data_IF_246361152140
#
_entry.id   IF_246361152140
#
_cell.length_a   1.000
_cell.length_b   1.000
_cell.length_c   1.000
_cell.angle_alpha   90.00
_cell.angle_beta   90.00
_cell.angle_gamma   90.00
#
_symmetry.space_group_name_H-M   'P 1'
#
loop_
_entity.id
_entity.type
_entity.pdbx_description
1 polymer ?
#
# COMPACT_ATOMS: atom_id res chain seq x y z
N UNK A 1 -52.88 -5.99 -29.06
CA UNK A 1 -51.68 -4.76 -29.40
C UNK A 1 -51.25 -4.75 -27.80
N UNK A 2 -52.29 -4.07 -26.91
CA UNK A 2 -51.30 -3.81 -25.49
C UNK A 2 -50.59 -5.03 -24.68
N UNK A 3 -50.75 -6.35 -24.84
CA UNK A 3 -50.44 -7.18 -24.71
C UNK A 3 -48.87 -7.72 -25.17
N UNK A 4 -48.91 -7.56 -26.20
CA UNK A 4 -47.73 -7.93 -27.17
C UNK A 4 -46.62 -6.59 -27.02
N UNK A 5 -46.84 -5.69 -26.77
CA UNK A 5 -46.41 -4.27 -26.33
C UNK A 5 -45.07 -4.90 -25.12
N UNK A 6 -46.17 -5.04 -24.28
CA UNK A 6 -45.70 -5.63 -22.81
C UNK A 6 -44.77 -6.79 -22.74
N UNK A 7 -45.04 -7.66 -23.75
CA UNK A 7 -44.43 -9.07 -23.34
C UNK A 7 -43.13 -8.62 -24.48
N UNK A 8 -42.67 -7.69 -25.11
CA UNK A 8 -41.46 -7.41 -25.98
C UNK A 8 -40.90 -6.53 -25.11
N UNK A 9 -41.59 -5.53 -24.42
CA UNK A 9 -40.72 -4.50 -23.12
C UNK A 9 -40.13 -5.76 -22.25
N UNK A 10 -41.04 -6.35 -21.73
CA UNK A 10 -40.46 -7.17 -20.46
C UNK A 10 -39.27 -8.30 -21.27
N UNK A 11 -39.13 -8.64 -22.22
CA UNK A 11 -37.84 -9.27 -23.07
C UNK A 11 -36.68 -8.36 -23.01
N UNK A 12 -36.97 -6.69 -23.17
CA UNK A 12 -36.24 -6.16 -23.69
C UNK A 12 -35.56 -5.60 -21.86
N UNK A 13 -36.26 -5.58 -21.12
CA UNK A 13 -36.22 -4.99 -19.56
C UNK A 13 -35.39 -6.23 -18.94
N UNK A 14 -35.54 -7.90 -19.25
CA UNK A 14 -34.95 -9.19 -18.95
C UNK A 14 -33.86 -8.80 -19.25
N UNK A 15 -32.87 -8.55 -20.85
CA UNK A 15 -32.23 -8.71 -21.29
C UNK A 15 -31.17 -8.08 -21.13
N UNK A 16 -31.88 -6.06 -20.55
CA UNK A 16 -30.90 -5.51 -20.17
C UNK A 16 -30.62 -5.68 -19.00
N UNK A 17 -31.39 -6.31 -17.76
CA UNK A 17 -31.28 -6.54 -16.25
C UNK A 17 -30.11 -8.04 -15.91
N UNK A 18 -30.31 -8.71 -17.60
CA UNK A 18 -29.19 -9.77 -16.97
C UNK A 18 -27.55 -9.70 -17.85
N UNK A 19 -27.77 -8.68 -18.58
CA UNK A 19 -26.60 -8.99 -19.79
C UNK A 19 -25.96 -7.31 -19.53
N UNK A 20 -26.80 -6.28 -19.16
CA UNK A 20 -26.10 -4.73 -19.44
C UNK A 20 -25.72 -4.31 -17.79
N UNK A 21 -26.90 -4.86 -16.98
CA UNK A 21 -26.45 -4.26 -15.25
C UNK A 21 -25.53 -5.17 -14.80
N UNK A 22 -25.00 -6.27 -15.06
CA UNK A 22 -23.69 -6.70 -13.85
C UNK A 22 -22.61 -6.70 -14.11
N UNK A 23 -22.49 -5.77 -15.66
CA UNK A 23 -21.47 -5.24 -16.02
C UNK A 23 -21.17 -3.64 -16.11
N UNK A 24 -22.70 -3.25 -15.82
CA UNK A 24 -22.77 -1.91 -15.30
C UNK A 24 -22.54 -2.30 -13.54
N UNK A 25 -23.04 -2.79 -12.68
CA UNK A 25 -22.67 -3.01 -11.49
C UNK A 25 -21.32 -2.71 -11.28
N UNK A 26 -20.89 -3.93 -11.99
CA UNK A 26 -19.11 -4.26 -12.05
C UNK A 26 -18.21 -3.35 -12.60
N UNK A 27 -18.69 -2.41 -13.05
CA UNK A 27 -17.21 -1.05 -14.29
C UNK A 27 -17.73 -0.36 -12.88
N UNK A 28 -18.71 0.19 -12.47
CA UNK A 28 -18.84 1.15 -11.35
C UNK A 28 -18.47 0.58 -10.08
N UNK A 29 -18.53 -0.91 -9.72
CA UNK A 29 -17.59 -1.70 -7.89
C UNK A 29 -15.93 -0.93 -8.55
N UNK A 30 -15.44 -1.33 -9.60
CA UNK A 30 -14.50 -1.55 -10.28
C UNK A 30 -13.87 0.29 -9.74
N UNK A 31 -14.23 0.98 -10.30
CA UNK A 31 -14.29 2.46 -10.50
C UNK A 31 -14.45 3.19 -9.00
N UNK A 32 -15.77 2.64 -7.99
CA UNK A 32 -15.25 3.13 -6.40
C UNK A 32 -14.54 2.16 -5.75
N UNK A 33 -13.58 1.38 -6.27
CA UNK A 33 -12.45 0.41 -5.10
C UNK A 33 -11.10 0.37 -5.97
N UNK A 34 -10.79 0.87 -7.00
CA UNK A 34 -9.40 1.19 -7.73
C UNK A 34 -9.16 2.29 -7.17
N UNK A 35 -7.99 2.03 -6.11
CA UNK A 35 -6.89 3.17 -5.62
C UNK A 35 -6.69 2.59 -4.57
N UNK A 36 -5.29 3.17 -4.31
CA UNK A 36 -4.94 2.91 -2.73
C UNK A 36 -5.10 2.85 -1.48
N UNK A 37 -4.83 2.38 -0.56
CA UNK A 37 -5.35 3.25 1.01
C UNK A 37 -5.87 4.31 1.00
N UNK A 38 -7.19 4.98 1.68
CA UNK A 38 -7.52 5.92 2.44
C UNK A 38 -6.14 6.64 3.15
N UNK A 39 -5.93 5.87 4.22
CA UNK A 39 -4.94 6.18 4.82
C UNK A 39 -4.00 5.37 5.44
N UNK A 40 -2.74 5.35 6.32
CA UNK A 40 -1.66 4.30 7.14
C UNK A 40 -3.09 3.52 7.93
N UNK A 41 -3.49 3.93 8.40
CA UNK A 41 -4.82 2.65 9.61
C UNK A 41 -5.13 1.82 8.63
N UNK A 42 -5.91 2.20 7.63
CA UNK A 42 -6.39 1.24 6.37
C UNK A 42 -5.59 0.04 5.94
N UNK A 43 -3.82 0.77 5.64
CA UNK A 43 -3.16 -0.26 5.77
C UNK A 43 -2.54 -1.21 6.30
N UNK A 44 -2.60 -1.09 7.89
CA UNK A 44 -2.24 -1.53 8.81
C UNK A 44 -3.76 -2.87 8.92
N UNK A 45 -4.90 -2.69 9.05
CA UNK A 45 -5.94 -2.75 9.51
C UNK A 45 -6.17 -4.20 8.20
N UNK A 46 -5.97 -3.42 7.06
CA UNK A 46 -6.29 -4.67 5.95
C UNK A 46 -4.94 -5.77 5.56
N UNK A 47 -3.84 -5.43 6.61
CA UNK A 47 -2.81 -6.14 6.31
C UNK A 47 -2.84 -7.72 6.62
N UNK A 48 -2.40 -8.36 5.78
CA UNK A 48 -2.59 -9.74 6.02
C UNK A 48 -1.26 -10.50 7.31
N UNK A 49 -0.64 -9.54 7.18
CA UNK A 49 0.96 -10.10 7.51
C UNK A 49 1.06 -9.05 9.17
N UNK A 50 1.58 -9.83 10.58
CA UNK A 50 1.82 -9.10 11.33
C UNK A 50 2.52 -8.02 11.07
N UNK A 51 3.80 -8.37 10.44
CA UNK A 51 5.09 -7.42 10.40
C UNK A 51 4.75 -7.39 8.49
N UNK A 52 5.48 -6.02 8.01
CA UNK A 52 5.01 -5.76 6.74
C UNK A 52 5.63 -4.79 5.63
N UNK A 53 6.32 -4.71 4.65
CA UNK A 53 6.35 -3.30 3.85
C UNK A 53 5.13 -3.65 2.77
N UNK A 54 4.68 -2.68 2.80
CA UNK A 54 3.59 -2.21 2.11
C UNK A 54 3.92 -0.80 0.91
N UNK A 55 3.30 -1.07 -0.38
CA UNK A 55 3.56 -0.46 -1.48
C UNK A 55 1.81 0.33 -2.21
N UNK A 56 1.62 1.40 -2.24
CA UNK A 56 0.71 1.64 -2.36
C UNK A 56 0.07 2.35 -4.04
N UNK A 57 -0.80 1.36 -4.22
CA UNK A 57 -1.20 2.14 -5.85
C UNK A 57 -0.77 3.43 -6.44
N UNK A 58 -1.09 4.17 -5.40
CA UNK A 58 0.03 5.67 -6.48
C UNK A 58 1.25 5.00 -6.73
N UNK A 59 1.96 4.77 -5.96
CA UNK A 59 3.80 4.32 -5.82
C UNK A 59 3.61 3.47 -7.12
N UNK A 60 3.24 2.18 -7.01
CA UNK A 60 2.98 1.72 -8.36
C UNK A 60 2.61 2.28 -9.43
N UNK A 61 1.59 2.95 -9.48
CA UNK A 61 1.24 3.97 -10.95
C UNK A 61 2.80 4.97 -11.52
N UNK A 62 3.59 5.26 -9.87
CA UNK A 62 4.59 6.35 -10.48
C UNK A 62 5.29 4.90 -11.04
N UNK A 63 5.77 3.97 -10.32
CA UNK A 63 6.59 2.76 -10.72
C UNK A 63 6.85 2.06 -12.34
N UNK A 64 4.94 2.20 -12.69
CA UNK A 64 5.01 1.70 -14.20
C UNK A 64 5.35 2.39 -14.81
N UNK A 65 5.88 3.75 -15.30
CA UNK A 65 6.77 4.10 -16.07
C UNK A 65 8.17 4.10 -16.09
N UNK A 66 8.76 3.80 -14.70
CA UNK A 66 9.83 4.00 -14.16
C UNK A 66 11.06 2.78 -15.57
N UNK A 67 11.72 2.88 -16.05
CA UNK A 67 12.80 2.41 -17.12
C UNK A 67 12.98 1.23 -16.76
N UNK A 68 12.83 0.78 -15.43
CA UNK A 68 13.27 -0.31 -15.39
C UNK A 68 12.22 -1.86 -15.64
N UNK A 69 11.22 -1.45 -15.96
CA UNK A 69 9.93 -1.71 -16.42
C UNK A 69 9.76 -1.71 -17.74
N UNK A 70 10.48 -1.31 -18.33
CA UNK A 70 10.67 -1.32 -20.09
C UNK A 70 10.39 -2.49 -20.34
N UNK A 71 11.18 -3.55 -20.41
CA UNK A 71 11.18 -5.29 -20.63
C UNK A 71 9.39 -5.62 -20.27
N UNK A 72 8.61 -5.11 -19.66
CA UNK A 72 7.10 -6.00 -18.95
C UNK A 72 6.86 -6.01 -20.47
N UNK A 73 6.17 -6.82 -20.49
CA UNK A 73 4.95 -6.61 -22.22
C UNK A 73 3.69 -5.68 -21.12
N UNK A 74 3.07 -4.94 -22.32
CA UNK A 74 2.17 -3.71 -21.95
C UNK A 74 1.01 -3.97 -21.58
N UNK A 75 0.52 -4.94 -21.64
CA UNK A 75 -0.81 -5.72 -20.92
C UNK A 75 -0.26 -6.01 -19.40
N UNK A 76 0.54 -6.17 -19.13
CA UNK A 76 1.32 -7.04 -17.47
C UNK A 76 0.97 -4.98 -16.88
N UNK A 77 1.80 -4.09 -17.35
CA UNK A 77 2.22 -2.50 -17.18
C UNK A 77 0.55 -2.16 -16.81
N UNK A 78 -0.24 -2.23 -17.61
CA UNK A 78 -2.06 -1.82 -17.79
C UNK A 78 -2.16 -2.30 -16.19
N UNK A 79 -1.98 -3.75 -16.23
CA UNK A 79 -2.65 -4.41 -15.15
C UNK A 79 -2.47 -3.72 -13.79
N UNK A 80 -1.54 -3.15 -13.46
CA UNK A 80 -1.41 -2.26 -12.62
C UNK A 80 -1.97 -1.63 -12.06
N UNK A 81 -2.95 -1.02 -12.97
CA UNK A 81 -4.42 -0.05 -12.50
C UNK A 81 -5.39 -0.99 -11.56
N UNK A 82 -5.17 -2.34 -11.61
CA UNK A 82 -6.35 -2.94 -10.85
C UNK A 82 -5.02 -3.71 -9.54
N UNK A 83 -4.09 -2.47 -9.17
CA UNK A 83 -3.50 -3.45 -7.87
C UNK A 83 -3.72 -1.73 -6.85
N UNK A 84 -4.72 -2.32 -5.75
CA UNK A 84 -4.69 -1.22 -4.94
C UNK A 84 -3.38 -1.03 -3.92
N UNK A 85 -2.18 -2.39 -3.59
CA UNK A 85 -1.38 -2.29 -2.98
C UNK A 85 -0.88 -3.09 -3.04
N UNK A 86 0.65 -3.85 -2.34
CA UNK A 86 1.23 -4.50 -2.12
C UNK A 86 1.95 -4.27 -0.52
N UNK A 87 1.90 -6.29 -0.32
CA UNK A 87 2.15 -6.31 1.01
C UNK A 87 3.29 -7.12 1.08
N UNK A 88 4.90 -6.83 1.54
CA UNK A 88 5.46 -7.89 1.39
C UNK A 88 6.12 -8.58 3.24
N UNK A 89 5.23 -9.56 3.66
CA UNK A 89 6.18 -10.19 5.00
C UNK A 89 7.62 -10.23 5.12
N UNK A 90 7.78 -9.97 6.15
CA UNK A 90 9.24 -10.42 6.69
C UNK A 90 10.19 -11.52 5.99
N UNK A 91 9.40 -12.58 5.63
CA UNK A 91 9.88 -13.79 5.07
C UNK A 91 9.59 -14.52 4.00
N UNK A 92 9.63 -13.17 3.26
CA UNK A 92 9.12 -13.14 1.65
C UNK A 92 7.75 -13.71 1.16
N UNK A 93 7.07 -13.41 2.26
CA UNK A 93 5.49 -13.55 1.84
C UNK A 93 5.37 -12.79 0.69
N UNK A 94 4.02 -12.20 -0.34
CA UNK A 94 3.94 -11.12 -1.07
C UNK A 94 2.43 -11.50 -1.33
N UNK A 95 1.63 -10.43 -1.10
CA UNK A 95 0.00 -10.24 -1.01
C UNK A 95 -0.33 -8.83 -1.72
N UNK A 96 -1.24 -8.73 -2.43
CA UNK A 96 -1.31 -8.21 -4.10
C UNK A 96 -2.90 -8.34 -3.29
N UNK A 97 -3.46 -6.85 -2.86
CA UNK A 97 -4.20 -5.84 -2.92
C UNK A 97 -5.44 -5.96 -4.35
N UNK A 98 -6.33 -6.41 -4.97
CA UNK A 98 -7.33 -5.76 -5.98
C UNK A 98 -8.41 -5.55 -5.61
N UNK A 99 -9.29 -4.84 -7.06
CA UNK A 99 -10.70 -4.51 -6.32
C UNK A 99 -11.24 -6.16 -7.06
N UNK A 100 -12.19 -6.94 -6.23
CA UNK A 100 -12.52 -7.96 -6.31
C UNK A 100 -12.12 -9.19 -5.73
N UNK A 101 -11.03 -8.68 -4.83
CA UNK A 101 -10.11 -10.06 -4.88
C UNK A 101 -11.03 -11.09 -3.95
N UNK A 102 -11.86 -10.63 -3.69
CA UNK A 102 -13.21 -11.97 -2.58
C UNK A 102 -13.87 -12.62 -3.66
N UNK A 103 -13.83 -12.69 -5.22
CA UNK A 103 -14.22 -13.12 -5.97
C UNK A 103 -13.04 -14.41 -6.06
N UNK A 104 -11.89 -14.39 -5.95
CA UNK A 104 -11.13 -15.51 -6.07
C UNK A 104 -11.89 -16.80 -4.92
N UNK A 105 -12.50 -16.40 -4.00
CA UNK A 105 -13.28 -17.94 -3.30
C UNK A 105 -14.04 -18.59 -4.43
N UNK A 106 -14.69 -18.16 -5.33
CA UNK A 106 -15.38 -18.68 -6.58
C UNK A 106 -14.25 -19.20 -7.60
N UNK A 107 -13.17 -18.45 -7.84
CA UNK A 107 -12.26 -18.73 -8.49
C UNK A 107 -11.20 -18.79 -8.08
N UNK A 108 -10.96 -20.11 -7.99
CA UNK A 108 -9.29 -20.51 -7.28
C UNK A 108 -8.20 -19.91 -8.44
N UNK A 109 -7.38 -18.93 -8.53
CA UNK A 109 -5.87 -18.94 -8.91
C UNK A 109 -5.03 -19.77 -8.49
N UNK A 110 -4.50 -20.57 -9.35
CA UNK A 110 -2.76 -21.59 -8.80
C UNK A 110 -2.41 -20.81 -8.18
N UNK A 111 -1.75 -21.63 -7.61
CA UNK A 111 -0.32 -20.90 -6.56
C UNK A 111 -0.74 -20.00 -5.90
N UNK A 112 -1.95 -19.58 -5.88
CA UNK A 112 -2.11 -17.86 -4.56
C UNK A 112 -3.16 -18.63 -3.21
N UNK A 113 -3.04 -18.18 -2.59
CA UNK A 113 -3.84 -18.34 -0.97
C UNK A 113 -4.58 -16.91 -1.01
N UNK A 114 -5.78 -16.70 -0.70
CA UNK A 114 -6.71 -15.75 -0.35
C UNK A 114 -6.80 -15.76 1.15
N UNK A 115 -6.33 -14.26 1.26
CA UNK A 115 -6.81 -13.94 2.94
C UNK A 115 -7.08 -12.23 2.99
N UNK A 116 -8.20 -12.39 3.62
CA UNK A 116 -8.50 -11.10 4.06
C UNK A 116 -8.89 -9.42 2.83
N UNK A 117 -9.00 -10.31 1.69
CA UNK A 117 -9.29 -9.29 0.17
C UNK A 117 -7.96 -9.19 -0.69
N UNK A 118 -6.57 -10.03 -0.30
CA UNK A 118 -5.12 -10.18 -0.59
C UNK A 118 -4.78 -11.65 -1.15
N UNK A 119 -4.25 -11.71 -2.70
CA UNK A 119 -3.75 -12.79 -2.81
C UNK A 119 -2.36 -13.19 -2.50
N UNK A 120 -1.84 -13.73 -1.79
CA UNK A 120 -0.93 -14.19 -1.26
C UNK A 120 0.05 -15.01 -1.98
N UNK A 121 1.37 -15.22 -2.22
CA UNK A 121 2.14 -16.07 -2.94
C UNK A 121 3.48 -16.11 -1.95
N UNK A 122 3.97 -17.66 -1.78
CA UNK A 122 5.43 -17.66 -1.49
C UNK A 122 4.67 -17.57 0.37
N UNK A 123 3.59 -18.01 0.91
CA UNK A 123 3.30 -18.06 2.00
C UNK A 123 4.42 -18.32 2.94
N UNK A 124 4.88 -17.70 3.97
CA UNK A 124 5.59 -18.25 5.05
C UNK A 124 4.55 -18.01 6.21
N UNK A 125 4.09 -19.35 6.89
CA UNK A 125 3.11 -19.01 7.97
C UNK A 125 4.14 -17.90 9.24
N UNK A 126 4.83 -17.67 9.46
CA UNK A 126 5.41 -16.65 10.36
C UNK A 126 5.31 -15.37 10.21
N UNK A 127 4.96 -15.05 8.95
CA UNK A 127 4.37 -13.78 8.06
C UNK A 127 3.28 -13.45 8.80
N UNK A 128 2.41 -14.65 8.77
CA UNK A 128 0.95 -14.59 9.24
C UNK A 128 0.32 -13.47 10.45
N UNK A 129 -0.56 -12.95 10.39
CA UNK A 129 -0.81 -12.06 12.05
C UNK A 129 -1.74 -11.36 11.46
N UNK A 130 -2.73 -10.65 12.27
CA UNK A 130 -3.09 -9.47 12.38
C UNK A 130 -2.25 -7.79 12.57
N UNK A 131 -1.87 -7.31 12.01
CA UNK A 131 -0.98 -6.31 12.51
C UNK A 131 -1.67 -5.67 13.62
N UNK A 132 -1.33 -4.99 14.47
CA UNK A 132 -1.81 -4.29 15.68
C UNK A 132 -2.13 -2.75 15.60
N UNK A 133 -2.63 -2.68 16.01
CA UNK A 133 -2.54 -0.87 16.21
C UNK A 133 -1.92 -0.67 16.79
N UNK A 134 -0.80 0.50 17.34
CA UNK A 134 0.21 0.52 17.90
C UNK A 134 0.31 2.06 18.22
N UNK A 135 0.92 2.33 18.98
CA UNK A 135 1.29 4.24 19.51
C UNK A 135 2.25 4.66 18.38
N UNK A 136 3.19 3.61 17.79
CA UNK A 136 4.00 4.20 16.77
C UNK A 136 3.07 4.47 15.17
N UNK A 137 1.95 3.59 15.11
CA UNK A 137 1.31 3.91 14.04
C UNK A 137 0.73 4.92 14.01
N UNK A 138 0.20 5.61 15.48
CA UNK A 138 -0.67 7.06 15.30
C UNK A 138 0.12 8.01 15.17
N UNK A 139 1.58 8.25 15.19
CA UNK A 139 2.52 8.96 15.35
C UNK A 139 2.52 9.59 13.96
N UNK A 140 2.61 8.28 12.78
CA UNK A 140 2.64 8.65 11.35
C UNK A 140 1.69 9.55 11.10
N UNK A 141 1.50 10.80 10.40
CA UNK A 141 0.60 11.12 9.38
C UNK A 141 -0.08 10.10 8.39
N UNK A 142 -1.47 10.71 8.36
CA UNK A 142 -2.03 9.45 7.52
C UNK A 142 -2.06 9.13 6.39
N UNK A 143 -1.61 10.40 5.54
CA UNK A 143 -0.97 10.30 4.20
C UNK A 143 0.37 9.94 4.22
N UNK A 144 1.24 9.49 4.81
CA UNK A 144 2.02 8.80 4.99
C UNK A 144 2.13 7.27 4.50
N UNK A 145 1.73 6.89 3.45
CA UNK A 145 1.42 5.48 3.21
C UNK A 145 1.68 4.79 1.89
N UNK A 146 2.62 5.84 1.25
CA UNK A 146 2.82 5.80 -0.26
C UNK A 146 3.81 4.40 -0.32
N UNK A 147 5.12 4.23 0.40
CA UNK A 147 5.02 3.00 1.13
C UNK A 147 4.88 3.18 2.52
N UNK A 148 4.72 2.02 3.51
CA UNK A 148 4.96 2.06 4.43
C UNK A 148 5.61 0.59 5.65
N UNK A 149 6.59 0.70 6.02
CA UNK A 149 7.30 -0.54 6.72
C UNK A 149 6.88 -0.34 7.95
N UNK A 150 6.37 -1.59 8.14
CA UNK A 150 5.83 -1.95 9.70
C UNK A 150 6.70 -2.81 10.65
N UNK A 151 6.64 -2.33 11.80
CA UNK A 151 7.48 -3.63 12.67
C UNK A 151 6.88 -3.11 13.93
N UNK A 152 7.25 -4.00 14.94
CA UNK A 152 6.68 -3.93 16.36
C UNK A 152 7.10 -3.15 16.86
N UNK A 153 8.98 -2.65 16.43
CA UNK A 153 9.75 -1.86 17.45
C UNK A 153 9.73 -0.45 16.91
N UNK A 154 9.42 -0.46 15.60
CA UNK A 154 9.71 0.61 14.24
C UNK A 154 8.38 0.54 13.48
N UNK A 155 8.19 1.96 13.01
CA UNK A 155 7.42 2.26 11.77
C UNK A 155 7.90 3.54 10.69
N UNK A 156 7.79 2.93 9.73
CA UNK A 156 8.51 4.14 8.39
C UNK A 156 7.45 4.55 7.70
N UNK A 157 6.97 5.69 7.17
CA UNK A 157 5.69 6.26 6.06
C UNK A 157 7.07 6.90 5.37
N UNK A 158 6.58 6.92 4.24
CA UNK A 158 7.12 7.75 3.22
C UNK A 158 5.43 8.61 2.42
N UNK A 159 5.62 9.07 2.32
CA UNK A 159 4.98 9.96 0.99
C UNK A 159 5.50 10.97 -0.05
N UNK A 160 5.29 10.44 -0.97
CA UNK A 160 6.04 11.23 -2.35
C UNK A 160 5.09 12.44 -2.94
N UNK A 161 5.13 13.94 -2.65
CA UNK A 161 4.92 14.78 -3.28
C UNK A 161 4.94 15.25 -4.77
N UNK A 162 4.26 15.28 -5.17
CA UNK A 162 4.61 15.24 -6.95
C UNK A 162 4.06 16.67 -7.42
N UNK A 163 3.60 17.31 -6.31
CA UNK A 163 3.23 19.20 -6.62
C UNK A 163 4.63 19.58 -6.44
N UNK A 164 5.26 19.60 -4.84
CA UNK A 164 6.98 19.51 -4.94
C UNK A 164 8.20 18.88 -5.49
N UNK A 165 7.23 17.76 -6.11
CA UNK A 165 9.04 16.81 -6.02
C UNK A 165 9.24 16.48 -5.07
N UNK A 166 9.22 16.23 -4.45
CA UNK A 166 9.88 15.96 -2.63
C UNK A 166 9.50 14.44 -2.50
N UNK A 167 10.60 13.88 -1.97
CA UNK A 167 10.03 12.17 -1.02
C UNK A 167 10.10 12.89 0.75
N UNK A 168 8.93 12.77 1.29
CA UNK A 168 9.43 13.21 3.16
C UNK A 168 9.11 11.25 3.44
N UNK A 169 9.86 11.36 4.38
CA UNK A 169 9.99 10.46 5.21
C UNK A 169 10.03 10.56 6.63
N UNK A 170 9.39 9.56 7.19
CA UNK A 170 9.43 9.51 8.79
C UNK A 170 9.52 8.08 9.16
N UNK A 171 10.25 8.24 10.24
CA UNK A 171 10.64 6.91 11.26
C UNK A 171 10.12 6.88 12.43
N UNK A 172 9.41 6.38 13.16
CA UNK A 172 9.16 6.24 14.19
C UNK A 172 9.90 5.40 15.21
N UNK A 173 10.43 4.83 16.18
CA UNK A 173 11.17 3.51 16.72
C UNK A 173 11.07 3.55 18.14
N UNK A 174 11.11 2.66 18.52
CA UNK A 174 11.15 2.46 20.47
C UNK A 174 12.30 2.72 20.50
N UNK A 175 12.82 3.33 21.94
CA UNK A 175 14.35 3.34 22.56
C UNK A 175 14.80 2.00 23.36
N UNK A 176 16.00 1.27 23.25
CA UNK A 176 15.78 0.30 23.48
C UNK A 176 16.35 0.49 25.13
N UNK A 177 15.76 0.04 26.02
CA UNK A 177 16.04 0.53 27.76
C UNK A 177 15.74 1.74 27.89
N UNK A 178 15.47 2.38 27.51
CA UNK A 178 14.56 4.24 27.63
C UNK A 178 15.99 4.56 27.63
N UNK A 179 16.93 4.61 26.69
CA UNK A 179 18.64 5.02 26.63
C UNK A 179 18.01 6.24 26.09
N UNK A 180 18.44 7.20 26.61
CA UNK A 180 18.99 8.44 26.42
C UNK A 180 19.37 8.94 24.77
N UNK A 181 18.62 9.49 23.84
CA UNK A 181 19.18 9.25 22.69
C UNK A 181 19.74 11.51 22.06
N UNK A 182 21.28 10.80 22.31
CA UNK A 182 21.59 12.68 21.92
C UNK A 182 20.72 13.03 20.10
N UNK A 183 19.61 13.52 19.96
CA UNK A 183 18.45 14.04 18.85
C UNK A 183 19.77 14.73 18.11
N UNK A 184 20.93 15.71 18.46
CA UNK A 184 21.53 16.42 17.50
C UNK A 184 22.38 15.63 16.97
N UNK A 185 23.22 14.70 17.68
CA UNK A 185 24.30 13.62 17.25
C UNK A 185 23.40 13.04 15.87
N UNK A 186 22.30 12.62 16.34
CA UNK A 186 21.77 11.04 15.27
C UNK A 186 21.12 12.39 14.05
N UNK A 187 20.56 13.23 14.10
CA UNK A 187 20.51 14.41 13.13
C UNK A 187 21.67 14.75 12.26
N UNK A 188 22.68 14.83 12.77
CA UNK A 188 23.82 15.10 12.26
C UNK A 188 24.56 14.28 11.18
N UNK A 189 23.89 12.96 11.62
CA UNK A 189 24.54 11.44 11.43
C UNK A 189 23.58 11.18 10.21
N UNK A 190 22.39 11.62 10.54
CA UNK A 190 21.13 11.13 8.86
C UNK A 190 21.88 12.20 7.94
N UNK A 191 22.06 13.37 7.87
CA UNK A 191 22.42 14.04 7.12
C UNK A 191 23.74 13.97 6.33
N UNK A 192 24.32 13.53 7.71
CA UNK A 192 25.64 12.74 6.41
C UNK A 192 25.49 11.74 5.90
N UNK A 193 24.90 10.70 6.30
CA UNK A 193 24.82 9.20 5.13
C UNK A 193 23.50 9.09 4.47
N UNK A 194 22.42 10.57 4.54
CA UNK A 194 21.72 10.53 3.80
C UNK A 194 21.89 11.81 2.53
N UNK A 195 21.43 11.82 1.38
CA UNK A 195 20.91 13.09 0.68
C UNK A 195 20.12 13.88 0.98
N UNK A 196 19.43 13.64 2.30
CA UNK A 196 18.46 14.44 3.11
C UNK A 196 18.61 16.49 2.84
N UNK A 197 17.37 17.25 2.34
CA UNK A 197 17.74 18.70 2.66
C UNK A 197 17.55 19.14 3.81
N UNK A 198 16.27 18.16 4.40
CA UNK A 198 16.30 18.58 6.04
C UNK A 198 15.84 17.34 6.61
N UNK A 199 16.54 17.62 8.11
CA UNK A 199 16.15 16.43 8.94
C UNK A 199 15.42 16.98 10.08
N UNK A 200 14.76 16.66 11.07
CA UNK A 200 13.97 16.87 12.58
C UNK A 200 14.37 15.39 13.11
N UNK A 201 14.60 15.34 14.38
CA UNK A 201 14.86 14.28 15.26
C UNK A 201 13.84 14.70 16.61
N UNK A 202 12.98 14.25 16.92
CA UNK A 202 12.54 14.53 18.43
C UNK A 202 12.78 13.28 19.18
N UNK A 203 12.99 13.70 20.23
CA UNK A 203 12.47 12.67 21.55
C UNK A 203 11.66 12.38 22.31
N UNK A 204 10.56 11.70 21.96
CA UNK A 204 9.34 11.79 22.46
C UNK A 204 8.98 10.68 23.46
N UNK A 205 10.20 11.07 24.71
CA UNK A 205 10.03 9.67 25.61
C UNK A 205 10.42 8.01 25.49
N UNK A 206 9.56 7.62 25.49
CA UNK A 206 10.18 6.17 25.28
C UNK A 206 10.26 5.63 23.49
N UNK A 207 10.27 6.68 23.06
CA UNK A 207 10.53 6.51 21.27
C UNK A 207 11.11 7.79 20.62
N UNK A 208 11.81 7.62 19.61
CA UNK A 208 12.06 9.20 18.61
C UNK A 208 11.66 8.87 17.33
N UNK A 209 11.38 10.12 16.74
CA UNK A 209 10.44 10.19 15.48
C UNK A 209 11.54 10.79 14.88
N UNK A 210 11.74 10.83 13.72
CA UNK A 210 12.80 11.33 12.26
C UNK A 210 11.89 11.71 11.60
N UNK A 211 11.96 12.53 10.82
CA UNK A 211 11.93 13.58 9.77
C UNK A 211 13.01 13.82 8.80
N UNK A 212 13.04 12.63 7.59
CA UNK A 212 13.52 13.12 6.51
C UNK A 212 12.99 14.00 5.15
N UNK A 213 13.52 14.87 4.41
CA UNK A 213 12.72 15.10 3.06
C UNK A 213 13.75 15.42 2.28
N UNK A 214 13.65 15.06 0.93
CA UNK A 214 14.36 14.53 -0.28
C UNK A 214 13.78 15.24 -0.96
N UNK A 215 15.25 15.71 -2.07
CA UNK A 215 14.97 16.73 -3.32
C UNK A 215 14.55 15.31 -4.64
N UNK A 216 13.29 15.43 -5.35
CA UNK A 216 12.92 14.65 -6.04
C UNK A 216 12.32 13.32 -5.70
N UNK A 217 11.78 12.63 -6.57
CA UNK A 217 10.93 11.32 -6.00
C UNK A 217 12.17 10.41 -5.85
N UNK A 218 12.59 9.71 -4.74
CA UNK A 218 13.29 8.95 -4.20
C UNK A 218 12.54 7.85 -4.22
N UNK A 219 12.67 6.89 -5.20
CA UNK A 219 11.79 5.55 -4.70
C UNK A 219 12.43 4.32 -4.47
N UNK A 220 14.09 4.65 -4.50
CA UNK A 220 14.88 3.49 -3.83
C UNK A 220 15.43 3.81 -2.58
N UNK A 221 14.61 4.56 -1.69
CA UNK A 221 14.74 4.52 -0.17
C UNK A 221 14.89 3.45 0.50
N UNK A 222 13.91 2.85 0.02
CA UNK A 222 13.81 1.28 0.29
C UNK A 222 15.25 0.29 0.30
N UNK A 223 15.71 0.35 -0.71
CA UNK A 223 16.90 -0.05 -0.69
C UNK A 223 18.59 -0.23 -0.32
N UNK A 224 18.44 1.44 -0.12
CA UNK A 224 19.26 2.30 0.19
C UNK A 224 19.65 2.01 2.13
N UNK A 225 18.97 1.30 2.70
CA UNK A 225 19.19 0.61 3.81
C UNK A 225 18.67 1.52 4.96
N UNK A 226 17.27 2.42 4.53
CA UNK A 226 16.58 2.80 6.02
C UNK A 226 16.19 1.88 6.53
N UNK A 227 16.75 1.42 7.05
CA UNK A 227 16.13 0.19 8.63
C UNK A 227 17.23 -0.31 9.66
#
# INVERSE_FOLDING_TARGET
MYGDYMKYMKKIVLFLIINILPILILGLYLYANIGGAEDVKEVIENSPFKEFTYIDHKTLMMLKNDVNLKNMPEFYKESIILINGIYIGNHGSFGIKIPLGFLIKYIPIDNFKYYNGVLIKNLNEDDLGKAEMNDLVNTIPPNYKDVLIYRENYTIGIYYDLNSNKTYLIEVFRKPNNQEIDTEKLRNELLQKTNAVDCNVVDMGDKVYVYLEFNGIDLNLINNGIT
#
